data_IF_789764213342
#
_entry.id   IF_789764213342
#
_cell.length_a   1.000
_cell.length_b   1.000
_cell.length_c   1.000
_cell.angle_alpha   90.00
_cell.angle_beta   90.00
_cell.angle_gamma   90.00
#
_symmetry.space_group_name_H-M   'P 1'
#
loop_
_entity.id
_entity.type
_entity.pdbx_description
1 polymer ?
#
# COMPACT_ATOMS: atom_id res chain seq x y z
N UNK A 1 -43.18 -5.54 32.55
CA UNK A 1 -41.91 -6.07 32.55
C UNK A 1 -41.00 -6.41 31.62
N UNK A 2 -41.24 -8.07 30.82
CA UNK A 2 -40.88 -9.09 30.56
C UNK A 2 -40.64 -8.15 28.81
N UNK A 3 -41.08 -7.54 28.49
CA UNK A 3 -40.40 -6.71 26.83
C UNK A 3 -39.31 -6.07 27.39
N UNK A 4 -38.85 -5.48 28.28
CA UNK A 4 -37.46 -4.75 28.16
C UNK A 4 -36.14 -5.31 28.45
N UNK A 5 -36.42 -6.66 28.98
CA UNK A 5 -35.52 -7.90 29.14
C UNK A 5 -35.35 -8.47 27.49
N UNK A 6 -35.82 -8.62 26.40
CA UNK A 6 -35.86 -9.54 25.60
C UNK A 6 -34.79 -7.99 24.56
N UNK A 7 -35.68 -6.73 24.49
CA UNK A 7 -34.70 -6.22 23.88
C UNK A 7 -33.23 -5.72 24.48
N UNK A 8 -32.86 -5.85 25.44
CA UNK A 8 -31.87 -5.93 26.04
C UNK A 8 -30.39 -7.11 25.41
N UNK A 9 -31.18 -8.15 25.43
CA UNK A 9 -30.52 -9.19 25.01
C UNK A 9 -30.18 -9.10 23.64
N UNK A 10 -30.99 -8.61 22.54
CA UNK A 10 -30.78 -8.72 21.23
C UNK A 10 -29.89 -7.35 21.17
N UNK A 11 -29.70 -6.33 21.44
CA UNK A 11 -28.90 -5.65 21.42
C UNK A 11 -27.22 -6.09 21.90
N UNK A 12 -27.43 -6.49 23.27
CA UNK A 12 -25.82 -7.01 23.31
C UNK A 12 -25.54 -8.01 22.69
N UNK A 13 -26.22 -9.41 22.06
CA UNK A 13 -26.07 -9.93 20.85
C UNK A 13 -25.85 -9.49 19.42
N UNK A 14 -26.12 -8.42 19.36
CA UNK A 14 -25.75 -7.52 17.90
C UNK A 14 -24.63 -7.06 17.99
N UNK A 15 -24.27 -6.50 19.64
CA UNK A 15 -22.54 -5.65 19.76
C UNK A 15 -21.77 -6.86 19.72
N UNK A 16 -21.96 -8.10 20.37
CA UNK A 16 -21.54 -9.58 20.21
C UNK A 16 -20.56 -9.89 19.09
N UNK A 17 -22.08 -10.14 18.10
CA UNK A 17 -22.42 -10.39 16.79
C UNK A 17 -21.39 -9.24 16.01
N UNK A 18 -21.38 -7.99 15.84
CA UNK A 18 -20.02 -7.02 15.22
C UNK A 18 -18.94 -7.74 16.05
N UNK A 19 -18.56 -7.70 16.97
CA UNK A 19 -17.14 -7.73 17.43
C UNK A 19 -16.82 -9.61 16.97
N UNK A 20 -17.75 -10.18 16.51
CA UNK A 20 -16.83 -11.88 16.21
C UNK A 20 -16.94 -11.62 15.18
N UNK A 21 -17.27 -10.80 13.95
CA UNK A 21 -16.85 -10.79 12.43
C UNK A 21 -16.00 -9.47 12.18
N UNK A 22 -14.82 -9.37 13.18
CA UNK A 22 -13.98 -8.02 13.13
C UNK A 22 -12.88 -9.20 12.75
N UNK A 23 -12.37 -9.61 11.37
CA UNK A 23 -11.26 -9.90 10.74
C UNK A 23 -10.46 -8.86 11.25
N UNK A 24 -9.47 -9.15 11.41
CA UNK A 24 -7.83 -8.17 11.57
C UNK A 24 -7.73 -7.99 10.25
N UNK A 25 -8.12 -6.72 10.57
CA UNK A 25 -7.62 -5.39 8.96
C UNK A 25 -6.40 -5.85 9.06
N UNK A 26 -6.30 -6.20 7.26
CA UNK A 26 -5.11 -6.81 6.87
C UNK A 26 -3.81 -5.26 7.09
N UNK A 27 -2.72 -5.37 7.83
CA UNK A 27 -1.71 -4.27 7.61
C UNK A 27 -1.49 -4.38 6.22
N UNK A 28 -1.01 -3.26 6.07
CA UNK A 28 -0.85 -2.47 4.40
C UNK A 28 0.71 -3.59 4.30
N UNK A 29 1.25 -3.56 2.69
CA UNK A 29 2.31 -4.08 2.31
C UNK A 29 2.80 -2.83 1.03
N UNK A 30 4.19 -3.04 1.05
CA UNK A 30 5.15 -2.11 0.35
C UNK A 30 5.83 -2.66 -0.87
N UNK A 31 6.04 -2.03 -2.17
CA UNK A 31 7.04 -2.50 -2.89
C UNK A 31 8.00 -1.50 -3.53
N UNK A 32 9.22 -1.47 -3.22
CA UNK A 32 9.77 -0.32 -3.82
C UNK A 32 10.42 -0.97 -4.70
N UNK A 33 11.10 -0.12 -6.04
CA UNK A 33 11.80 -0.62 -7.08
C UNK A 33 12.56 0.39 -8.18
N UNK A 34 13.78 0.42 -8.23
CA UNK A 34 14.89 0.79 -8.69
C UNK A 34 14.91 1.01 -10.72
N UNK A 35 13.83 0.01 -10.88
CA UNK A 35 13.48 0.00 -12.55
C UNK A 35 12.37 0.62 -12.86
N UNK A 36 11.77 1.30 -14.33
CA UNK A 36 10.86 2.02 -14.44
C UNK A 36 9.98 0.92 -15.16
N UNK A 37 9.63 0.15 -14.26
CA UNK A 37 8.73 -1.19 -14.87
C UNK A 37 7.49 -0.51 -15.80
N UNK A 38 6.82 0.41 -15.19
CA UNK A 38 5.58 0.58 -15.83
C UNK A 38 5.89 1.38 -17.31
N UNK A 39 7.45 1.92 -17.43
CA UNK A 39 7.37 2.84 -18.63
C UNK A 39 7.59 1.15 -20.17
N UNK A 40 8.07 0.44 -19.40
CA UNK A 40 8.47 -0.90 -20.38
C UNK A 40 7.76 -1.87 -20.42
N UNK A 41 6.08 -1.19 -20.39
CA UNK A 41 5.11 -1.75 -20.69
C UNK A 41 4.54 -3.27 -19.52
N UNK A 42 5.01 -3.12 -18.47
CA UNK A 42 4.93 -3.92 -17.31
C UNK A 42 6.34 -5.08 -17.48
N UNK A 43 7.12 -4.71 -17.82
CA UNK A 43 8.59 -5.30 -17.69
C UNK A 43 8.56 -6.79 -18.03
N UNK A 44 7.81 -7.60 -18.72
CA UNK A 44 7.96 -8.47 -18.85
C UNK A 44 7.13 -9.87 -18.25
N UNK A 45 6.24 -8.83 -17.48
CA UNK A 45 5.07 -9.82 -16.34
C UNK A 45 5.72 -9.62 -15.24
N UNK A 46 6.55 -8.70 -14.85
CA UNK A 46 7.31 -7.62 -13.57
C UNK A 46 6.29 -7.41 -12.93
N UNK A 47 5.20 -6.59 -13.18
CA UNK A 47 4.37 -6.01 -12.98
C UNK A 47 2.87 -6.46 -12.09
N UNK A 48 2.64 -7.89 -12.74
CA UNK A 48 2.04 -8.69 -12.22
C UNK A 48 2.46 -9.73 -11.04
N UNK A 49 3.94 -9.71 -10.82
CA UNK A 49 4.69 -9.88 -9.90
C UNK A 49 4.63 -9.59 -9.01
N UNK A 50 4.84 -8.44 -8.62
CA UNK A 50 4.42 -6.98 -7.77
C UNK A 50 3.89 -6.71 -7.30
N UNK A 51 2.46 -6.64 -8.06
CA UNK A 51 0.64 -6.85 -7.72
C UNK A 51 0.48 -7.86 -7.12
N UNK A 52 0.63 -9.53 -7.67
CA UNK A 52 0.41 -10.53 -6.77
C UNK A 52 1.26 -10.37 -5.20
N UNK A 53 2.30 -9.56 -5.24
CA UNK A 53 3.00 -9.96 -4.04
C UNK A 53 2.45 -8.83 -3.09
N UNK A 54 1.97 -7.37 -3.26
CA UNK A 54 1.09 -6.87 -2.68
C UNK A 54 -0.19 -7.27 -2.36
N UNK A 55 -0.89 -8.41 -3.19
CA UNK A 55 -2.40 -8.70 -2.44
C UNK A 55 -2.15 -9.84 -1.93
N UNK A 56 -1.03 -10.60 -1.59
CA UNK A 56 -0.59 -11.41 -0.84
C UNK A 56 -1.25 -12.92 -1.51
N UNK A 57 -0.71 -12.68 -2.79
CA UNK A 57 -0.52 -14.03 -3.64
C UNK A 57 -0.05 -15.32 -3.38
N UNK A 58 -0.32 -15.96 -2.86
CA UNK A 58 0.18 -17.66 -2.37
C UNK A 58 0.06 -17.05 -0.99
N UNK A 59 -0.56 -16.53 -0.25
CA UNK A 59 -0.66 -16.40 1.36
C UNK A 59 -2.48 -16.59 1.28
N UNK A 60 -2.64 -17.00 3.19
CA UNK A 60 -3.81 -16.66 3.47
C UNK A 60 -4.86 -15.93 3.36
N UNK A 61 -4.30 -14.71 2.94
CA UNK A 61 -4.81 -13.25 3.22
C UNK A 61 -4.94 -12.81 1.44
N UNK A 62 -4.76 -13.23 0.79
CA UNK A 62 -4.58 -13.21 -0.97
C UNK A 62 -5.92 -12.68 -1.41
N UNK A 63 -5.95 -11.61 -1.83
CA UNK A 63 -7.24 -10.15 -2.68
C UNK A 63 -6.97 -11.00 -3.92
N UNK A 64 -7.83 -11.27 -4.55
CA UNK A 64 -8.18 -11.65 -5.84
C UNK A 64 -7.75 -10.28 -6.88
N UNK A 65 -7.26 -10.43 -7.67
CA UNK A 65 -7.23 -9.54 -8.95
C UNK A 65 -8.24 -8.57 -9.43
N UNK A 66 -9.34 -9.51 -9.51
CA UNK A 66 -10.90 -8.68 -9.57
C UNK A 66 -11.37 -7.81 -8.60
N UNK A 67 -10.91 -8.30 -7.13
CA UNK A 67 -11.76 -7.33 -6.44
C UNK A 67 -10.79 -6.22 -5.59
N UNK A 68 -9.73 -5.25 -5.94
CA UNK A 68 -9.24 -4.55 -5.57
C UNK A 68 -9.21 -3.12 -7.10
N UNK A 69 -9.32 -2.42 -6.42
CA UNK A 69 -9.12 -1.11 -7.68
C UNK A 69 -7.38 -0.19 -7.07
N UNK A 70 -7.12 -0.40 -8.41
CA UNK A 70 -5.63 0.42 -8.06
C UNK A 70 -5.60 2.42 -8.33
N UNK A 71 -5.07 3.00 -7.75
CA UNK A 71 -5.02 4.31 -7.81
C UNK A 71 -3.85 5.35 -8.44
N UNK A 72 -3.52 5.08 -9.66
CA UNK A 72 -2.32 5.19 -10.19
C UNK A 72 -2.29 7.49 -10.29
N UNK A 73 -0.75 7.58 -9.65
CA UNK A 73 -1.07 8.90 -9.14
C UNK A 73 0.62 9.87 -10.47
N UNK A 74 0.02 10.76 -11.01
CA UNK A 74 0.86 11.23 -11.93
C UNK A 74 0.86 12.59 -12.27
N UNK A 75 1.77 13.42 -12.62
CA UNK A 75 1.87 15.01 -13.16
C UNK A 75 0.80 15.24 -13.99
N UNK A 76 -0.44 14.38 -14.52
CA UNK A 76 -1.28 14.93 -15.48
C UNK A 76 -1.27 14.45 -16.87
N UNK A 77 0.67 14.32 -17.16
CA UNK A 77 1.25 14.31 -18.35
C UNK A 77 0.49 13.01 -18.94
N UNK A 78 1.35 12.07 -20.06
CA UNK A 78 1.14 11.22 -20.63
C UNK A 78 1.54 10.21 -20.20
N UNK A 79 0.61 9.36 -19.67
CA UNK A 79 0.82 7.61 -18.38
C UNK A 79 1.93 7.04 -19.66
N UNK A 80 3.00 6.94 -19.72
CA UNK A 80 3.95 6.22 -20.41
C UNK A 80 4.56 4.73 -20.16
N UNK A 81 2.95 3.91 -20.89
CA UNK A 81 3.13 2.59 -19.98
C UNK A 81 1.97 2.27 -19.27
N UNK A 82 1.21 3.33 -18.53
CA UNK A 82 0.31 2.87 -18.41
C UNK A 82 -0.92 2.09 -18.74
N UNK A 83 -0.85 2.25 -20.02
CA UNK A 83 -1.81 1.82 -21.22
C UNK A 83 -1.16 0.11 -21.40
N UNK A 84 -0.34 -0.34 -20.75
CA UNK A 84 -0.16 -2.34 -20.88
C UNK A 84 -0.29 -2.46 -19.66
N UNK A 85 -0.26 -1.54 -18.53
CA UNK A 85 -0.59 -2.39 -17.40
C UNK A 85 -2.14 -2.42 -17.07
N UNK A 86 -2.98 -1.00 -17.54
CA UNK A 86 -4.66 -1.55 -17.62
C UNK A 86 -5.38 -2.54 -18.29
N UNK A 87 -4.16 -2.80 -19.52
CA UNK A 87 -5.35 -4.18 -20.37
C UNK A 87 -5.03 -5.03 -18.61
N UNK A 88 -4.52 -5.34 -18.01
CA UNK A 88 -4.22 -6.65 -16.95
C UNK A 88 -4.93 -6.20 -15.74
N UNK A 89 -5.31 -4.99 -15.18
CA UNK A 89 -6.04 -5.07 -14.11
C UNK A 89 -7.60 -4.47 -13.96
N UNK A 90 -8.81 -4.89 -13.77
CA UNK A 90 -10.06 -4.44 -13.98
C UNK A 90 -10.62 -2.59 -13.62
N UNK A 91 -9.92 -2.03 -12.53
CA UNK A 91 -10.29 -0.77 -12.63
C UNK A 91 -9.00 -0.57 -11.81
N UNK A 92 -8.37 0.91 -12.88
CA UNK A 92 -7.57 1.98 -12.44
C UNK A 92 -8.16 2.66 -12.72
N UNK A 93 -7.70 3.79 -11.29
CA UNK A 93 -8.36 5.06 -11.84
C UNK A 93 -6.76 6.06 -11.54
N UNK A 94 -7.20 6.85 -12.76
CA UNK A 94 -5.60 7.93 -12.61
C UNK A 94 -5.94 8.95 -11.93
N UNK A 95 -5.05 9.67 -11.29
CA UNK A 95 -5.38 11.05 -10.50
C UNK A 95 -3.92 11.99 -10.92
N UNK A 96 -3.85 12.90 -11.95
CA UNK A 96 -2.74 13.72 -11.23
C UNK A 96 -3.11 14.55 -9.64
N UNK A 97 -1.49 14.47 -8.94
CA UNK A 97 -1.26 14.66 -7.73
C UNK A 97 -1.34 16.48 -7.25
N UNK A 98 -1.23 17.06 -8.59
CA UNK A 98 -1.39 18.49 -8.44
C UNK A 98 -2.79 18.99 -8.37
N UNK A 99 -3.94 17.93 -8.90
CA UNK A 99 -5.26 18.01 -9.47
C UNK A 99 -5.99 18.05 -7.78
N UNK A 100 -5.23 17.43 -6.91
CA UNK A 100 -6.16 17.72 -5.40
C UNK A 100 -6.31 18.66 -4.80
N UNK A 101 -7.12 19.60 -4.11
CA UNK A 101 -7.21 20.91 -3.76
C UNK A 101 -6.54 20.74 -2.53
N UNK A 102 -6.72 19.70 -1.77
CA UNK A 102 -5.99 19.76 -0.72
C UNK A 102 -5.92 18.20 -0.11
N UNK A 103 -4.93 18.20 1.27
CA UNK A 103 -4.95 16.26 1.49
C UNK A 103 -6.38 15.57 1.94
N UNK A 104 -7.53 16.48 1.99
CA UNK A 104 -8.28 15.99 2.26
C UNK A 104 -9.20 15.18 1.04
N UNK A 105 -8.76 16.14 -0.12
CA UNK A 105 -9.45 15.50 -1.29
C UNK A 105 -8.66 14.25 -1.75
N UNK A 106 -7.16 14.11 -1.69
CA UNK A 106 -6.56 13.33 -1.76
C UNK A 106 -6.99 11.99 -0.71
N UNK A 107 -6.94 11.78 0.76
CA UNK A 107 -7.73 10.95 1.21
C UNK A 107 -8.70 10.61 1.17
N UNK A 108 -10.09 11.85 0.24
CA UNK A 108 -10.94 10.71 -0.64
C UNK A 108 -10.62 9.81 -1.55
N UNK A 109 -9.88 10.55 -2.69
CA UNK A 109 -9.00 9.16 -3.85
C UNK A 109 -8.70 8.02 -3.26
N UNK A 110 -7.73 8.11 -1.72
CA UNK A 110 -7.15 6.63 -1.35
C UNK A 110 -8.33 6.10 -0.64
N UNK A 111 -9.50 6.80 -0.03
CA UNK A 111 -10.32 5.96 0.15
C UNK A 111 -11.18 4.97 -0.81
N UNK A 112 -10.95 5.07 -2.13
CA UNK A 112 -11.77 4.71 -2.96
C UNK A 112 -10.77 3.56 -3.96
N UNK A 113 -9.75 3.28 -3.11
CA UNK A 113 -8.88 2.52 -3.87
C UNK A 113 -7.70 1.45 -3.07
N UNK A 114 -7.17 0.59 -3.44
CA UNK A 114 -6.62 -0.62 -2.35
C UNK A 114 -5.29 -0.28 -2.62
N UNK A 115 -4.66 -0.34 -4.05
CA UNK A 115 -3.13 -0.02 -4.01
C UNK A 115 -3.17 1.58 -4.57
N UNK A 116 -2.30 2.13 -4.12
CA UNK A 116 -1.00 3.25 -4.56
C UNK A 116 0.07 2.94 -5.37
N UNK A 117 -0.08 3.48 -6.57
CA UNK A 117 0.78 3.35 -7.90
C UNK A 117 1.07 4.69 -8.08
N UNK A 118 2.75 4.83 -7.66
CA UNK A 118 3.33 5.95 -7.93
C UNK A 118 4.56 5.16 -9.14
N UNK A 119 4.39 5.99 -10.32
CA UNK A 119 5.14 5.57 -11.65
C UNK A 119 6.94 5.99 -11.04
N UNK A 120 7.19 5.84 -12.00
CA UNK A 120 9.36 6.64 -12.07
C UNK A 120 9.07 8.33 -12.09
N UNK A 121 10.04 8.92 -11.23
CA UNK A 121 10.31 10.48 -10.82
C UNK A 121 9.29 11.55 -11.83
N UNK A 122 10.13 11.10 -13.26
CA UNK A 122 9.56 11.82 -14.26
C UNK A 122 8.27 12.11 -14.72
N UNK A 123 7.52 10.89 -14.44
CA UNK A 123 6.02 10.82 -14.60
C UNK A 123 4.86 11.59 -13.02
N UNK A 124 6.25 11.56 -12.37
CA UNK A 124 5.11 12.11 -10.58
C UNK A 124 5.73 13.56 -11.11
N UNK A 125 6.88 14.36 -11.44
CA UNK A 125 7.26 15.25 -11.16
C UNK A 125 7.94 15.64 -9.91
N UNK A 126 9.21 16.22 -9.59
CA UNK A 126 9.60 16.70 -8.72
C UNK A 126 8.77 18.18 -7.77
N UNK A 127 7.89 18.33 -8.06
CA UNK A 127 6.83 19.63 -7.68
C UNK A 127 5.53 18.54 -6.82
N UNK A 128 5.10 17.31 -7.42
CA UNK A 128 4.31 16.94 -6.63
C UNK A 128 4.64 15.59 -6.26
N UNK A 129 5.99 14.92 -6.61
CA UNK A 129 6.56 14.71 -5.31
C UNK A 129 6.78 15.41 -4.23
N UNK A 130 7.18 16.15 -3.92
CA UNK A 130 7.14 17.36 -2.64
C UNK A 130 5.25 17.17 -2.17
N UNK A 131 4.51 17.68 -3.14
CA UNK A 131 3.41 17.31 -2.93
C UNK A 131 2.69 15.89 -1.89
N UNK A 132 2.94 15.36 -2.42
CA UNK A 132 3.02 13.74 -1.90
C UNK A 132 3.91 13.49 -0.43
N UNK A 133 5.00 14.04 -0.38
CA UNK A 133 5.53 14.06 0.73
C UNK A 133 5.08 14.84 2.11
N UNK A 134 4.03 16.07 1.16
CA UNK A 134 3.40 16.46 2.60
C UNK A 134 2.23 15.98 2.91
N UNK A 135 1.82 15.11 2.07
CA UNK A 135 0.76 13.90 2.65
C UNK A 135 0.60 12.47 3.26
N UNK A 136 2.05 12.54 3.96
CA UNK A 136 2.93 11.38 4.69
C UNK A 136 1.69 11.03 5.45
N UNK A 137 1.47 11.78 6.28
CA UNK A 137 -0.13 11.51 7.75
C UNK A 137 -1.37 10.77 6.72
N UNK A 138 -1.77 11.18 5.96
CA UNK A 138 -2.86 10.65 4.95
C UNK A 138 -2.11 9.34 4.57
N UNK A 139 -1.31 9.21 3.90
CA UNK A 139 -0.45 7.85 3.08
C UNK A 139 -0.33 6.65 4.42
N UNK A 140 0.17 7.30 5.56
CA UNK A 140 0.25 6.38 6.47
C UNK A 140 -1.26 5.69 6.90
N UNK A 141 -2.43 6.77 7.36
CA UNK A 141 -3.27 6.27 7.60
C UNK A 141 -4.19 5.27 6.52
N UNK A 142 -3.79 5.32 5.18
CA UNK A 142 -4.03 4.54 3.80
C UNK A 142 -3.91 3.25 4.80
N UNK A 143 -2.13 3.31 4.63
CA UNK A 143 -1.46 2.38 4.69
C UNK A 143 -2.03 1.27 5.93
N UNK A 144 -1.89 1.92 7.05
CA UNK A 144 -2.30 1.56 8.07
C UNK A 144 -3.90 0.88 8.53
N UNK A 145 -4.66 1.29 7.48
CA UNK A 145 -6.05 0.66 6.90
C UNK A 145 -6.07 -0.70 6.19
N UNK A 146 -4.55 -1.18 5.53
CA UNK A 146 -4.96 -2.14 4.57
C UNK A 146 -4.42 -1.86 3.15
N UNK A 147 -3.95 -0.52 3.09
CA UNK A 147 -4.01 0.18 1.72
C UNK A 147 -2.13 -0.24 1.80
N UNK A 148 -1.90 -0.80 0.13
CA UNK A 148 -1.00 -1.22 -0.86
C UNK A 148 -0.42 0.22 -1.67
N UNK A 149 1.11 -0.11 -1.30
CA UNK A 149 2.08 0.84 -1.80
C UNK A 149 2.63 0.08 -2.91
N UNK A 150 2.54 0.99 -4.58
CA UNK A 150 3.97 -0.13 -5.28
C UNK A 150 4.49 2.01 -5.66
N UNK A 151 6.08 1.89 -5.30
CA UNK A 151 6.60 2.91 -5.07
C UNK A 151 8.06 2.60 -6.96
N UNK A 152 7.98 2.89 -7.74
CA UNK A 152 8.51 2.80 -8.95
C UNK A 152 9.80 3.68 -8.54
N UNK A 153 10.64 3.95 -10.21
CA UNK A 153 12.29 4.57 -9.84
C UNK A 153 12.48 6.13 -9.52
N UNK A 154 13.36 6.53 -8.72
CA UNK A 154 13.29 7.43 -7.94
C UNK A 154 14.19 8.42 -8.93
N UNK A 155 14.67 7.90 -9.92
CA UNK A 155 16.06 8.17 -10.41
C UNK A 155 17.31 9.02 -9.40
N UNK A 156 17.12 10.07 -9.97
CA UNK A 156 18.05 10.75 -8.60
C UNK A 156 17.49 11.38 -7.57
N UNK A 157 16.44 11.60 -7.42
CA UNK A 157 15.53 12.82 -6.39
C UNK A 157 15.51 11.88 -5.27
N UNK A 158 16.25 11.82 -4.36
CA UNK A 158 16.61 11.37 -2.91
C UNK A 158 15.51 11.53 -2.10
N UNK A 159 14.45 12.59 -2.46
CA UNK A 159 13.35 12.66 -1.68
C UNK A 159 12.05 12.19 -1.80
N UNK A 160 12.24 11.20 -3.54
CA UNK A 160 11.27 10.44 -3.91
C UNK A 160 10.05 9.57 -2.61
N UNK A 161 10.66 8.78 -1.82
CA UNK A 161 10.28 8.34 -1.17
C UNK A 161 9.37 8.47 0.13
N UNK A 162 10.15 9.72 0.66
CA UNK A 162 9.62 10.56 2.09
C UNK A 162 8.34 10.53 2.31
N UNK A 163 7.77 10.20 1.34
CA UNK A 163 5.97 10.09 1.91
C UNK A 163 6.00 8.53 2.75
N UNK A 164 6.91 7.84 2.93
CA UNK A 164 7.08 7.02 4.02
C UNK A 164 7.98 7.50 5.03
N UNK A 165 7.40 6.71 6.48
CA UNK A 165 8.09 7.64 7.60
C UNK A 165 10.21 7.13 7.14
N UNK A 166 10.95 8.13 8.02
CA UNK A 166 12.45 8.05 8.05
C UNK A 166 13.10 6.54 8.03
N UNK A 167 12.42 5.91 8.88
CA UNK A 167 12.63 4.05 8.96
C UNK A 167 12.32 3.56 7.55
N UNK A 168 11.69 3.92 6.67
CA UNK A 168 11.35 3.41 5.69
C UNK A 168 11.98 4.11 4.99
N UNK A 169 12.16 5.12 5.30
CA UNK A 169 12.83 6.11 3.78
C UNK A 169 13.81 5.41 2.77
N UNK A 170 13.33 4.93 1.72
CA UNK A 170 14.73 4.64 0.79
C UNK A 170 15.07 5.88 -0.11
N UNK A 171 16.19 5.73 0.60
CA UNK A 171 17.70 6.55 -0.36
C UNK A 171 17.69 5.92 -1.75
N UNK A 172 17.76 6.70 -2.68
CA UNK A 172 17.96 6.31 -4.12
C UNK A 172 18.57 6.71 -4.63
N UNK A 173 20.31 6.78 -4.73
CA UNK A 173 21.02 7.12 -5.55
C UNK A 173 20.93 6.85 -6.71
N UNK A 174 20.86 7.58 -8.00
CA UNK A 174 21.25 7.19 -9.12
C UNK A 174 22.18 6.11 -9.72
N UNK A 175 21.75 4.82 -10.39
CA UNK A 175 22.30 4.22 -11.01
C UNK A 175 22.26 4.30 -12.38
N UNK A 176 23.07 3.44 -13.10
CA UNK A 176 22.58 3.07 -15.03
C UNK A 176 22.78 1.66 -15.01
N UNK A 177 22.02 0.94 -15.54
CA UNK A 177 22.20 -0.22 -16.34
C UNK A 177 21.13 -1.13 -16.26
N UNK A 178 21.30 -2.24 -17.08
CA UNK A 178 20.16 -2.93 -17.85
C UNK A 178 20.84 -4.29 -17.81
N UNK A 179 21.37 -4.50 -17.27
CA UNK A 179 22.33 -6.48 -16.64
C UNK A 179 23.21 -6.09 -15.21
N UNK A 180 23.15 -7.55 -15.07
CA UNK A 180 23.35 -8.20 -13.70
C UNK A 180 23.05 -7.84 -12.48
N UNK A 181 21.58 -7.95 -12.79
CA UNK A 181 20.54 -8.00 -11.73
C UNK A 181 20.23 -9.45 -11.36
N UNK A 182 19.98 -9.75 -10.60
CA UNK A 182 19.81 -10.96 -9.67
C UNK A 182 18.56 -11.23 -9.24
N UNK A 183 17.73 -12.02 -8.87
CA UNK A 183 16.83 -12.09 -7.61
C UNK A 183 17.54 -12.80 -6.74
N UNK A 184 17.32 -12.41 -5.43
CA UNK A 184 17.25 -13.39 -4.23
C UNK A 184 16.75 -14.63 -4.09
N UNK A 185 16.57 -15.30 -3.49
CA UNK A 185 16.01 -16.27 -2.74
C UNK A 185 14.46 -16.08 -2.95
N UNK A 186 14.06 -14.83 -1.79
CA UNK A 186 13.10 -14.02 -1.45
C UNK A 186 12.61 -13.60 -3.06
N UNK A 187 12.84 -12.94 -3.91
CA UNK A 187 12.63 -12.53 -5.12
C UNK A 187 11.98 -13.28 -6.09
N UNK A 188 12.99 -15.02 -5.91
CA UNK A 188 12.49 -15.69 -7.04
C UNK A 188 11.74 -16.80 -6.84
N UNK A 189 11.03 -16.56 -4.74
CA UNK A 189 9.49 -17.19 -4.52
C UNK A 189 8.81 -16.57 -4.82
N UNK A 190 8.64 -15.01 -4.40
CA UNK A 190 7.54 -14.42 -5.89
C UNK A 190 7.59 -14.49 -7.11
N UNK A 191 8.49 -15.03 -7.59
CA UNK A 191 8.10 -15.27 -9.09
C UNK A 191 9.30 -14.51 -10.05
N UNK A 192 10.31 -13.58 -9.39
CA UNK A 192 10.84 -12.64 -10.27
C UNK A 192 11.69 -13.89 -10.96
N UNK A 193 11.78 -13.00 -12.22
CA UNK A 193 12.68 -14.35 -12.90
C UNK A 193 13.91 -13.27 -13.52
N UNK A 194 14.95 -13.27 -13.78
CA UNK A 194 16.62 -12.80 -14.40
C UNK A 194 15.50 -12.32 -16.35
N UNK A 195 14.43 -12.96 -17.08
CA UNK A 195 14.38 -11.78 -17.71
C UNK A 195 13.53 -10.35 -17.56
N UNK A 196 12.99 -10.30 -16.07
CA UNK A 196 11.88 -9.52 -16.19
C UNK A 196 12.87 -8.06 -15.55
N UNK A 197 13.73 -8.59 -14.47
CA UNK A 197 15.11 -8.03 -13.93
C UNK A 197 16.17 -6.91 -15.32
N UNK A 198 16.93 -7.73 -15.83
CA UNK A 198 17.52 -7.52 -17.22
C UNK A 198 17.36 -7.56 -18.37
N UNK A 199 17.47 -6.61 -19.10
CA UNK A 199 17.40 -5.65 -20.74
C UNK A 199 16.48 -4.64 -20.43
N UNK A 200 16.56 -4.12 -19.38
CA UNK A 200 15.45 -2.85 -19.01
C UNK A 200 16.39 -1.83 -18.04
N UNK A 201 16.41 -0.67 -18.28
CA UNK A 201 17.40 0.35 -17.50
C UNK A 201 16.65 0.31 -15.95
N UNK A 202 17.39 0.31 -15.20
CA UNK A 202 17.26 0.68 -13.78
C UNK A 202 18.43 2.19 -13.43
N UNK A 203 17.43 2.54 -12.49
CA UNK A 203 17.61 4.26 -12.47
C UNK A 203 18.03 4.63 -11.10
N UNK A 204 17.86 3.75 -9.99
CA UNK A 204 18.59 4.25 -8.36
C UNK A 204 18.32 2.88 -7.75
N UNK A 205 19.08 2.79 -6.78
CA UNK A 205 19.69 1.72 -5.46
C UNK A 205 19.08 2.30 -4.52
N UNK A 206 18.81 0.85 -3.42
CA UNK A 206 18.13 1.50 -2.17
C UNK A 206 20.02 1.14 -1.22
N UNK A 207 20.10 2.07 -0.59
CA UNK A 207 21.39 2.60 0.36
C UNK A 207 21.25 2.27 2.02
N UNK A 208 19.85 2.67 1.91
CA UNK A 208 19.19 2.80 3.39
C UNK A 208 17.99 2.39 3.42
N UNK A 209 17.21 2.03 4.67
CA UNK A 209 15.73 1.18 4.08
C UNK A 209 15.88 0.30 5.85
N UNK A 210 13.91 0.41 6.25
CA UNK A 210 14.29 -0.76 7.62
C UNK A 210 14.37 -2.16 7.34
N UNK A 211 15.04 -2.63 8.55
CA UNK A 211 15.82 -4.05 8.43
C UNK A 211 14.30 -4.97 8.18
N UNK A 212 13.26 -5.11 8.75
CA UNK A 212 12.54 -5.55 8.42
C UNK A 212 11.67 -5.62 6.35
N UNK A 213 12.29 -4.41 6.05
CA UNK A 213 11.99 -4.86 4.28
C UNK A 213 12.78 -6.34 3.90
N UNK A 214 11.89 -7.11 3.05
CA UNK A 214 12.77 -8.14 2.50
C UNK A 214 13.45 -7.58 1.25
N UNK A 215 14.42 -7.63 0.63
CA UNK A 215 15.33 -7.50 -0.36
C UNK A 215 15.01 -8.72 -1.50
N UNK A 216 14.31 -8.22 -2.54
CA UNK A 216 14.08 -9.37 -3.68
C UNK A 216 14.66 -9.27 -4.97
N UNK A 217 15.72 -7.80 -5.13
CA UNK A 217 16.70 -7.58 -6.17
C UNK A 217 18.01 -7.23 -6.08
N UNK A 218 18.98 -7.31 -6.69
CA UNK A 218 20.43 -7.12 -6.24
C UNK A 218 21.29 -6.73 -7.75
N UNK A 219 22.23 -6.02 -7.49
CA UNK A 219 23.42 -6.19 -8.58
C UNK A 219 24.39 -5.97 -7.72
N UNK A 220 25.17 -7.01 -7.55
CA UNK A 220 26.59 -7.16 -6.62
C UNK A 220 26.07 -6.76 -4.80
N UNK A 221 26.41 -6.00 -4.56
CA UNK A 221 26.13 -5.38 -3.27
C UNK A 221 24.87 -3.95 -3.56
N UNK A 222 24.70 -3.67 -4.99
CA UNK A 222 23.53 -3.05 -4.15
C UNK A 222 21.85 -3.25 -4.69
N UNK A 223 21.09 -3.16 -3.67
CA UNK A 223 19.55 -3.18 -3.25
C UNK A 223 18.98 -2.67 -4.44
N UNK A 224 18.43 -3.74 -5.11
CA UNK A 224 17.09 -2.81 -6.81
C UNK A 224 16.34 -3.04 -6.37
N UNK A 225 15.55 -3.89 -5.15
CA UNK A 225 13.96 -4.16 -5.50
C UNK A 225 13.62 -4.40 -3.86
N UNK A 226 13.05 -3.89 -2.98
CA UNK A 226 12.25 -4.57 -1.69
C UNK A 226 10.91 -4.22 -1.34
N UNK A 227 10.38 -5.01 -0.43
CA UNK A 227 9.21 -4.81 0.27
C UNK A 227 8.77 -5.23 1.34
N UNK A 228 7.82 -5.20 1.86
CA UNK A 228 7.52 -5.68 3.07
C UNK A 228 5.62 -5.64 2.64
N UNK A 229 5.01 -6.86 3.56
CA UNK A 229 3.64 -7.05 4.22
C UNK A 229 3.19 -7.00 5.65
N UNK A 230 2.06 -7.04 5.37
CA UNK A 230 1.07 -7.25 6.68
C UNK A 230 1.78 -6.32 7.69
N UNK A 231 2.20 -5.00 7.41
CA UNK A 231 2.87 -3.71 7.89
C UNK A 231 2.30 -2.54 8.24
N UNK A 232 2.66 -2.42 9.60
CA UNK A 232 1.82 -0.45 10.28
C UNK A 232 3.21 -0.03 10.05
N UNK A 233 2.68 1.46 10.35
CA UNK A 233 3.96 2.65 10.51
C UNK A 233 3.04 2.90 11.69
N UNK A 234 3.98 2.64 12.62
CA UNK A 234 3.41 3.76 14.18
C UNK A 234 4.69 4.33 14.54
N UNK A 235 4.01 5.82 15.38
CA UNK A 235 4.96 6.63 15.64
C UNK A 235 6.49 6.78 14.76
N UNK A 236 6.68 6.73 13.24
CA UNK A 236 7.25 7.31 12.47
C UNK A 236 8.14 5.53 11.86
N UNK A 237 8.01 4.65 12.57
CA UNK A 237 8.56 3.39 12.51
C UNK A 237 7.52 2.24 11.29
N UNK A 238 8.31 1.39 11.05
CA UNK A 238 7.73 0.37 10.19
C UNK A 238 7.84 -0.92 10.87
N UNK A 239 6.37 -1.19 11.29
CA UNK A 239 6.38 -3.16 12.48
C UNK A 239 5.82 -3.75 11.32
N UNK A 240 5.99 -4.91 11.58
CA UNK A 240 5.43 -6.58 11.27
C UNK A 240 4.79 -7.16 12.12
N UNK A 241 3.59 -7.71 12.28
CA UNK A 241 2.95 -8.27 13.43
C UNK A 241 3.98 -9.46 13.62
N UNK A 242 5.16 -9.77 13.36
CA UNK A 242 5.76 -11.36 13.56
C UNK A 242 6.07 -10.91 15.19
N UNK A 243 5.62 -11.76 16.10
CA UNK A 243 5.79 -12.03 17.53
C UNK A 243 7.08 -12.94 17.90
N UNK A 244 8.66 -12.05 17.31
CA UNK A 244 9.46 -13.62 16.85
C UNK A 244 10.70 -13.09 18.27
N UNK A 245 10.06 -11.87 19.18
CA UNK A 245 11.01 -11.05 20.13
C UNK A 245 10.00 -11.79 21.64
N UNK A 246 9.42 -12.70 22.47
CA UNK A 246 8.82 -12.77 23.41
C UNK A 246 8.15 -11.41 24.31
N UNK A 247 7.73 -11.09 22.86
CA UNK A 247 6.84 -9.59 23.95
C UNK A 247 5.43 -10.02 23.69
N UNK A 248 4.44 -9.99 25.05
CA UNK A 248 3.11 -10.44 24.70
C UNK A 248 2.00 -9.47 24.38
N UNK A 249 2.68 -8.80 23.50
CA UNK A 249 1.52 -7.70 22.63
C UNK A 249 1.09 -8.20 22.23
N UNK A 250 -0.17 -8.74 22.33
CA UNK A 250 -1.28 -9.11 20.82
C UNK A 250 -0.60 -8.88 19.73
N UNK A 251 -0.85 -9.89 18.36
CA UNK A 251 -0.98 -9.57 16.92
C UNK A 251 -2.36 -8.14 16.46
N UNK A 252 -0.97 -6.93 16.10
CA UNK A 252 -1.82 -6.18 15.89
C UNK A 252 -3.30 -6.46 15.10
N UNK A 253 -4.34 -5.95 15.76
CA UNK A 253 -5.71 -6.54 15.24
C UNK A 253 -6.16 -4.96 14.50
N UNK A 254 -6.04 -4.70 13.91
CA UNK A 254 -6.18 -3.26 12.90
C UNK A 254 -7.90 -3.91 12.70
N UNK A 255 -8.77 -2.71 13.20
CA UNK A 255 -9.83 -2.67 12.62
C UNK A 255 -10.45 -2.88 11.21
N UNK A 256 -11.56 -3.62 10.42
CA UNK A 256 -11.23 -3.01 8.73
C UNK A 256 -11.98 -1.76 8.68
N UNK A 257 -11.83 -1.25 7.43
CA UNK A 257 -12.14 0.04 6.58
C UNK A 257 -13.43 0.33 6.79
N UNK A 258 -14.53 -0.99 6.62
CA UNK A 258 -15.85 -1.20 6.46
C UNK A 258 -16.44 -1.30 7.83
N UNK A 259 -15.49 -1.82 8.86
CA UNK A 259 -16.09 -1.94 10.04
C UNK A 259 -15.82 -0.61 10.57
N UNK A 260 -15.08 0.31 10.47
CA UNK A 260 -15.33 1.67 11.12
C UNK A 260 -16.55 2.64 10.52
N UNK A 261 -16.90 2.12 9.11
CA UNK A 261 -18.02 2.76 8.30
C UNK A 261 -19.16 1.89 9.06
N UNK A 262 -19.53 1.50 8.95
CA UNK A 262 -20.63 0.61 10.14
C UNK A 262 -20.54 0.60 11.58
N UNK A 263 -19.39 1.22 12.40
CA UNK A 263 -19.68 1.52 14.08
C UNK A 263 -19.85 2.79 13.54
N UNK A 264 -19.80 3.41 12.83
CA UNK A 264 -19.88 5.32 12.74
C UNK A 264 -21.11 4.96 11.87
N UNK A 265 -22.19 4.37 11.04
CA UNK A 265 -23.02 4.31 11.08
C UNK A 265 -24.00 4.00 12.06
N UNK A 266 -23.46 2.97 12.83
CA UNK A 266 -24.65 2.19 13.96
C UNK A 266 -24.63 3.42 15.04
N UNK A 267 -23.07 3.98 15.16
CA UNK A 267 -23.37 5.18 16.02
C UNK A 267 -24.35 6.15 15.85
N UNK A 268 -24.72 6.66 14.53
CA UNK A 268 -24.91 7.83 13.96
C UNK A 268 -27.18 7.00 14.65
N UNK A 269 -26.87 6.10 13.88
CA UNK A 269 -28.37 4.98 13.92
C UNK A 269 -29.13 4.91 15.58
N UNK A 270 -27.67 5.26 16.97
CA UNK A 270 -28.63 4.95 17.87
C UNK A 270 -28.43 6.69 18.63
N UNK A 271 -27.77 7.51 17.87
CA UNK A 271 -28.16 8.77 18.36
C UNK A 271 -29.45 9.46 18.33
N UNK A 272 -30.17 8.69 16.49
CA UNK A 272 -31.34 9.49 15.81
C UNK A 272 -32.25 8.53 17.09
N UNK A 273 -32.15 7.14 17.41
CA UNK A 273 -33.28 6.75 17.87
C UNK A 273 -32.94 6.98 19.74
N UNK A 274 -32.20 7.79 19.80
CA UNK A 274 -32.13 8.12 21.43
C UNK A 274 -32.82 9.14 21.57
N UNK A 275 -33.11 10.15 20.42
CA UNK A 275 -33.63 11.71 19.99
C UNK A 275 -35.07 11.51 20.22
N UNK A 276 -35.03 10.61 19.42
CA UNK A 276 -36.92 10.05 19.08
C UNK A 276 -37.86 9.84 20.47
N UNK A 277 -36.82 9.51 21.63
CA UNK A 277 -37.71 8.82 22.85
C UNK A 277 -37.66 10.19 24.20
N UNK A 278 -37.32 11.31 23.78
CA UNK A 278 -36.90 12.37 24.21
C UNK A 278 -38.15 13.63 24.02
N UNK A 279 -39.12 13.52 22.75
CA UNK A 279 -40.17 13.93 22.65
C UNK A 279 -41.45 13.07 22.54
#
# INVERSE_FOLDING_TARGET
MKFESIKRGIMVAAIAGVMAIASTAQAGSIYLNGHDVLLHSGQRGYADVILDYLRGAGTTSEISRADYDIGYLTNGGTNGGLSAVMAEFPSVTTASISSFADEAAFGTFLSGIDVMVLPWIFDVGAANSAILNSYSATIETFFNAGGDIWGNSSFTTATFYDFLPPSAAASGPSISGSSGFMATAEGMSIGITSAMINGFPTHNRFVSFDPDFTVFETRGEEVIAIGIRDARIIDGDVETGDDDGGDTTPPLAVPEPSTMFLLAGGLLGFAGLMRRKQQ
#
